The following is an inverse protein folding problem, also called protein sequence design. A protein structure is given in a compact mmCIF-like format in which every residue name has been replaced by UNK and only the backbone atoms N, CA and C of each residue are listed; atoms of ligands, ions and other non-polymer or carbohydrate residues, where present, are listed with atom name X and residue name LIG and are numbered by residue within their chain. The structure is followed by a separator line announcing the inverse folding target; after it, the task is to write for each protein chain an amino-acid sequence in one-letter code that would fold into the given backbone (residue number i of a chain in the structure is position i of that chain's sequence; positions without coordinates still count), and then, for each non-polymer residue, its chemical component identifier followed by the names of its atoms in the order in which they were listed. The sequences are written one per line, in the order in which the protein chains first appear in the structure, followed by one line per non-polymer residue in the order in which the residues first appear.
data_IF_645324026270
#
_entry.id   IF_645324026270
#
_cell.length_a   1.000
_cell.length_b   1.000
_cell.length_c   1.000
_cell.angle_alpha   90.00
_cell.angle_beta   90.00
_cell.angle_gamma   90.00
#
_symmetry.space_group_name_H-M   'P 1'
#
loop_
_entity.id
_entity.type
_entity.pdbx_description
1 polymer ?
#
# COMPACT_ATOMS: atom_id res chain seq x y z
N UNK A 1 -7.43 0.55 -16.96
CA UNK A 1 -6.72 -0.24 -17.29
C UNK A 1 -6.71 -1.59 -16.28
N UNK A 2 -7.07 -2.65 -16.64
CA UNK A 2 -7.00 -3.72 -16.21
C UNK A 2 -5.04 -4.27 -15.80
N UNK A 3 -4.79 -5.00 -14.40
CA UNK A 3 -3.47 -4.78 -14.51
C UNK A 3 -2.84 -6.50 -15.00
N UNK A 4 -3.95 -7.16 -15.83
CA UNK A 4 -3.50 -8.30 -16.59
C UNK A 4 -2.61 -7.53 -17.52
N UNK A 5 -3.46 -6.41 -18.32
CA UNK A 5 -3.14 -5.83 -19.22
C UNK A 5 -2.45 -4.88 -19.40
N UNK A 6 -2.27 -3.98 -18.09
CA UNK A 6 -0.80 -3.81 -17.90
C UNK A 6 0.39 -4.56 -17.76
N UNK A 7 0.21 -5.69 -17.44
CA UNK A 7 1.79 -6.38 -17.01
C UNK A 7 1.89 -7.31 -18.26
N UNK A 8 0.50 -7.49 -18.68
CA UNK A 8 1.05 -7.91 -20.41
C UNK A 8 1.77 -6.92 -21.00
N UNK A 9 0.90 -5.57 -20.97
CA UNK A 9 2.24 -4.51 -22.15
C UNK A 9 3.54 -4.35 -21.72
N UNK A 10 3.93 -4.25 -20.40
CA UNK A 10 5.42 -4.11 -19.70
C UNK A 10 6.20 -5.35 -20.57
N UNK A 11 5.43 -7.06 -20.05
CA UNK A 11 6.03 -7.52 -20.54
C UNK A 11 6.49 -7.74 -22.34
N UNK A 12 5.24 -7.41 -22.72
CA UNK A 12 5.16 -7.10 -24.64
C UNK A 12 6.53 -6.18 -24.77
N UNK A 13 6.67 -5.28 -24.32
CA UNK A 13 7.53 -3.90 -24.82
C UNK A 13 9.28 -4.36 -23.67
N UNK A 14 9.34 -4.94 -22.68
CA UNK A 14 10.00 -5.11 -21.95
C UNK A 14 10.33 -6.09 -21.41
N UNK A 15 9.88 -7.46 -22.07
CA UNK A 15 9.73 -8.67 -21.92
C UNK A 15 11.27 -9.26 -21.45
N UNK A 16 11.98 -9.11 -22.54
CA UNK A 16 13.73 -9.04 -22.44
C UNK A 16 14.00 -8.18 -21.28
N UNK A 17 13.94 -7.27 -20.60
CA UNK A 17 14.55 -6.74 -19.90
C UNK A 17 13.71 -7.19 -18.21
N UNK A 18 12.52 -7.10 -18.47
CA UNK A 18 11.88 -7.68 -16.95
C UNK A 18 12.68 -9.02 -16.28
N UNK A 19 13.36 -10.09 -17.42
CA UNK A 19 13.98 -11.25 -17.16
C UNK A 19 15.16 -10.84 -16.40
N UNK A 20 15.97 -9.77 -17.20
CA UNK A 20 17.34 -9.38 -17.17
C UNK A 20 17.54 -8.04 -15.37
N UNK A 21 16.03 -7.54 -15.00
CA UNK A 21 16.53 -6.93 -14.09
C UNK A 21 16.01 -7.59 -12.89
N UNK A 22 15.13 -8.32 -12.88
CA UNK A 22 14.60 -9.29 -11.88
C UNK A 22 13.34 -8.40 -11.52
N UNK A 23 12.67 -7.78 -12.21
CA UNK A 23 11.69 -6.68 -11.55
C UNK A 23 10.91 -7.33 -10.97
N UNK A 24 10.14 -7.20 -10.19
CA UNK A 24 8.67 -8.02 -9.83
C UNK A 24 7.55 -7.10 -9.59
N UNK A 25 6.11 -7.43 -9.69
CA UNK A 25 5.32 -6.69 -9.27
C UNK A 25 4.60 -6.55 -7.99
N UNK A 26 4.16 -5.66 -7.23
CA UNK A 26 4.02 -5.29 -5.98
C UNK A 26 2.68 -4.25 -6.04
N UNK A 27 1.52 -4.90 -5.27
CA UNK A 27 0.34 -4.24 -5.18
C UNK A 27 0.73 -2.59 -3.70
N UNK A 28 0.39 -1.52 -3.98
CA UNK A 28 0.41 -1.06 -2.95
C UNK A 28 -1.63 -0.71 -2.43
N UNK A 29 -1.59 -1.43 -0.84
CA UNK A 29 -2.58 -0.99 -0.39
C UNK A 29 -3.01 0.23 0.54
N UNK A 30 -3.70 0.88 1.02
CA UNK A 30 -3.91 1.56 1.35
C UNK A 30 -5.42 1.74 2.36
N UNK A 31 -5.47 2.60 3.41
CA UNK A 31 -6.85 2.09 4.23
C UNK A 31 -7.67 3.31 3.34
N UNK A 32 -8.67 3.01 2.67
CA UNK A 32 -9.66 3.80 2.45
C UNK A 32 -10.80 4.04 3.22
N UNK A 33 -10.95 5.39 3.63
CA UNK A 33 -12.02 6.22 4.66
C UNK A 33 -13.24 6.27 3.39
N UNK A 34 -14.46 5.76 4.24
CA UNK A 34 -15.62 5.62 2.65
C UNK A 34 -15.72 6.92 3.08
N UNK A 35 -16.62 7.70 2.00
CA UNK A 35 -17.05 8.89 1.68
C UNK A 35 -17.93 9.13 2.91
N UNK A 36 -18.95 8.65 3.45
CA UNK A 36 -20.02 9.14 4.32
C UNK A 36 -19.22 9.34 5.76
N UNK A 37 -17.61 9.06 5.76
CA UNK A 37 -16.70 9.26 7.31
C UNK A 37 -15.40 10.33 7.00
N UNK A 38 -15.30 10.37 5.75
CA UNK A 38 -14.44 11.15 5.19
C UNK A 38 -14.37 13.08 6.06
N UNK A 39 -15.55 13.28 6.50
CA UNK A 39 -15.79 14.59 7.35
C UNK A 39 -15.92 14.58 8.69
N UNK A 40 -15.72 13.35 9.27
CA UNK A 40 -16.23 13.66 10.08
C UNK A 40 -15.12 13.89 11.85
N UNK A 41 -13.64 14.21 11.06
CA UNK A 41 -12.97 14.59 11.78
C UNK A 41 -13.18 16.66 12.09
N UNK A 42 -13.49 16.83 11.00
CA UNK A 42 -14.05 18.16 10.65
C UNK A 42 -15.76 18.50 12.19
N UNK A 43 -16.70 17.47 12.00
CA UNK A 43 -17.73 17.28 12.62
C UNK A 43 -17.76 17.07 13.86
N UNK A 44 -16.93 15.92 14.28
CA UNK A 44 -16.67 16.08 15.63
C UNK A 44 -15.40 16.89 16.18
N UNK A 45 -14.54 17.69 15.75
CA UNK A 45 -13.75 18.48 16.32
C UNK A 45 -12.85 18.07 17.12
N UNK A 46 -12.77 16.63 17.02
CA UNK A 46 -11.69 15.57 17.79
C UNK A 46 -11.59 14.18 17.35
N UNK A 47 -10.11 13.97 17.37
CA UNK A 47 -9.49 12.84 16.88
C UNK A 47 -10.01 11.54 17.69
N UNK A 48 -10.30 12.12 19.27
CA UNK A 48 -10.41 10.69 19.68
C UNK A 48 -12.35 10.43 19.82
N UNK A 49 -12.98 11.29 19.24
CA UNK A 49 -14.00 11.19 19.05
C UNK A 49 -14.56 10.29 17.76
N UNK A 50 -13.69 11.10 16.59
CA UNK A 50 -13.58 10.46 15.20
C UNK A 50 -13.04 8.80 15.77
N UNK A 51 -12.26 8.15 16.11
CA UNK A 51 -11.81 7.02 16.30
C UNK A 51 -12.69 6.05 17.05
N UNK A 52 -13.58 6.45 17.87
CA UNK A 52 -14.41 5.80 18.23
C UNK A 52 -15.69 5.61 17.59
N UNK A 53 -15.89 6.60 16.44
CA UNK A 53 -16.87 6.50 15.92
C UNK A 53 -17.02 5.97 14.53
N UNK A 54 -15.49 5.90 14.30
CA UNK A 54 -15.17 5.37 12.94
C UNK A 54 -13.88 4.09 12.40
N UNK A 55 -14.00 3.12 12.45
CA UNK A 55 -13.02 1.81 12.66
C UNK A 55 -11.96 2.42 11.46
N UNK A 56 -12.67 2.49 10.58
CA UNK A 56 -11.35 3.26 9.21
C UNK A 56 -10.82 4.68 9.83
N UNK A 57 -11.00 4.96 10.11
CA UNK A 57 -9.97 6.59 10.72
C UNK A 57 -9.37 5.91 12.17
N UNK A 58 -9.40 5.13 12.99
CA UNK A 58 -9.18 4.68 14.15
C UNK A 58 -7.83 3.64 13.35
N UNK A 59 -7.79 3.01 12.31
CA UNK A 59 -7.38 1.91 11.61
C UNK A 59 -6.38 3.05 11.05
N UNK A 60 -6.63 3.80 10.23
CA UNK A 60 -5.47 4.81 9.78
C UNK A 60 -4.80 5.77 10.50
N UNK A 61 -5.43 5.80 11.46
CA UNK A 61 -4.59 6.70 12.34
C UNK A 61 -3.41 5.96 13.05
N UNK A 62 -3.47 4.58 13.60
CA UNK A 62 -3.31 3.82 14.37
C UNK A 62 -2.08 2.92 13.62
N UNK A 63 -2.26 2.73 12.44
CA UNK A 63 -1.70 2.33 11.79
C UNK A 63 0.00 3.19 11.23
N UNK A 64 -0.56 4.58 11.21
CA UNK A 64 0.67 5.55 10.81
C UNK A 64 1.37 5.66 11.83
N UNK A 65 1.20 5.09 13.04
CA UNK A 65 2.24 4.90 14.24
C UNK A 65 3.11 3.82 14.34
N UNK A 66 3.20 2.63 13.17
CA UNK A 66 3.75 1.53 12.81
C UNK A 66 5.35 1.28 13.38
N UNK A 67 5.72 1.22 14.33
CA UNK A 67 7.41 1.18 14.48
C UNK A 67 7.85 0.07 13.54
N UNK A 68 9.26 -0.32 13.41
CA UNK A 68 9.65 -1.13 12.66
C UNK A 68 9.81 -2.39 13.73
N UNK A 69 10.06 -3.56 13.49
CA UNK A 69 10.15 -4.97 14.54
C UNK A 69 10.72 -6.13 13.63
N UNK A 70 11.80 -6.71 14.28
CA UNK A 70 12.25 -7.67 13.74
C UNK A 70 11.34 -9.07 13.05
N UNK A 71 10.20 -9.39 14.13
CA UNK A 71 9.14 -10.54 13.98
C UNK A 71 8.33 -9.66 12.74
N UNK A 72 7.59 -11.26 12.76
CA UNK A 72 6.52 -11.12 11.87
C UNK A 72 5.25 -9.69 13.00
N UNK A 73 3.92 -8.89 11.69
CA UNK A 73 3.28 -8.85 12.75
C UNK A 73 1.87 -9.37 12.25
N UNK A 74 1.21 -9.22 13.56
CA UNK A 74 -0.07 -9.96 13.59
C UNK A 74 -1.26 -8.73 12.70
N UNK A 75 -1.98 -8.60 11.90
CA UNK A 75 -2.97 -8.09 11.97
C UNK A 75 -4.02 -8.93 11.88
N UNK A 76 -5.57 -7.81 12.30
CA UNK A 76 -6.60 -8.45 12.48
C UNK A 76 -7.39 -8.47 11.28
N UNK A 77 -8.28 -9.17 11.15
CA UNK A 77 -8.50 -9.27 9.60
C UNK A 77 -9.86 -7.87 9.82
N UNK A 78 -10.44 -7.58 10.35
CA UNK A 78 -11.42 -6.10 10.50
C UNK A 78 -9.73 -4.98 10.25
N UNK A 79 -8.70 -4.64 10.46
CA UNK A 79 -7.71 -3.89 10.13
C UNK A 79 -7.50 -4.33 8.87
N UNK A 80 -7.49 -5.58 8.26
CA UNK A 80 -6.66 -5.45 6.97
C UNK A 80 -7.92 -5.30 5.79
N UNK A 81 -9.08 -5.84 5.93
CA UNK A 81 -10.65 -5.09 5.36
C UNK A 81 -10.69 -3.40 5.34
N UNK A 82 -10.10 -2.64 6.66
CA UNK A 82 -10.02 -1.60 6.13
C UNK A 82 -9.29 -0.75 4.35
N UNK A 83 -8.40 -1.87 3.77
CA UNK A 83 -7.54 -1.37 3.06
C UNK A 83 -7.97 -1.90 1.80
N UNK A 84 -7.63 -1.30 0.86
CA UNK A 84 -7.98 -0.94 -0.47
C UNK A 84 -6.89 -1.06 -1.50
N UNK A 85 -6.83 -1.96 -2.76
CA UNK A 85 -6.03 -2.16 -4.13
C UNK A 85 -5.92 -0.28 -4.46
N UNK A 86 -4.52 0.32 -4.13
CA UNK A 86 -4.55 1.64 -4.67
C UNK A 86 -3.59 1.93 -5.84
N UNK A 87 -2.22 0.76 -5.69
CA UNK A 87 -1.62 1.08 -7.07
C UNK A 87 -0.98 -0.41 -7.26
N UNK A 88 -0.63 -0.83 -8.44
CA UNK A 88 0.19 -1.67 -9.23
C UNK A 88 1.55 -1.62 -9.48
N UNK A 89 3.18 -1.50 -9.21
CA UNK A 89 4.17 -0.98 -8.80
C UNK A 89 5.21 -2.34 -9.72
N UNK A 90 5.94 -1.67 -10.42
CA UNK A 90 6.59 -2.80 -11.15
C UNK A 90 7.86 -2.21 -10.62
N UNK A 91 8.90 -2.95 -10.05
CA UNK A 91 9.22 -2.64 -9.36
C UNK A 91 10.93 -3.75 -8.40
N UNK A 92 12.37 -3.16 -8.24
CA UNK A 92 13.18 -3.95 -7.95
C UNK A 92 12.89 -5.01 -6.88
N UNK A 93 12.34 -4.30 -5.44
CA UNK A 93 12.36 -4.02 -3.80
C UNK A 93 11.09 -3.45 -3.43
N UNK A 94 10.97 -3.79 -2.06
CA UNK A 94 10.00 -3.07 -1.24
C UNK A 94 10.54 -1.27 -1.50
N UNK A 95 11.90 -1.25 -1.34
CA UNK A 95 12.51 0.19 -1.03
C UNK A 95 12.17 1.25 -2.25
N UNK A 96 12.56 0.46 -3.34
CA UNK A 96 11.84 0.99 -5.07
C UNK A 96 10.67 1.20 -4.89
N UNK A 97 9.73 0.15 -4.67
CA UNK A 97 8.22 0.64 -4.51
C UNK A 97 7.76 1.68 -3.88
N UNK A 98 8.50 2.17 -2.36
CA UNK A 98 8.08 2.97 -2.05
C UNK A 98 8.63 4.67 -2.56
N UNK A 99 9.82 4.32 -3.28
CA UNK A 99 10.56 5.66 -3.95
C UNK A 99 10.29 5.84 -5.36
N UNK A 100 9.05 4.78 -6.17
CA UNK A 100 8.57 4.98 -7.03
C UNK A 100 7.46 5.85 -6.57
N UNK A 101 6.76 5.72 -5.64
CA UNK A 101 5.42 5.95 -5.60
C UNK A 101 5.50 7.32 -4.61
N UNK A 102 6.96 7.85 -4.08
CA UNK A 102 6.85 8.93 -3.98
C UNK A 102 7.65 10.06 -4.59
N UNK A 103 8.71 9.36 -5.40
CA UNK A 103 9.04 10.80 -6.02
C UNK A 103 8.62 11.23 -8.06
N UNK A 104 7.32 9.88 -8.40
CA UNK A 104 6.23 9.44 -9.28
C UNK A 104 7.43 10.13 -10.40
N UNK A 105 8.31 9.73 -10.75
CA UNK A 105 9.26 9.91 -11.77
C UNK A 105 9.36 8.88 -12.66
N UNK A 106 8.61 7.52 -12.60
CA UNK A 106 8.77 6.46 -13.16
C UNK A 106 7.70 6.35 -13.53
N UNK A 107 6.84 7.04 -13.82
CA UNK A 107 4.92 7.18 -13.76
C UNK A 107 4.91 5.49 -14.81
N UNK A 108 5.28 5.10 -15.45
CA UNK A 108 5.22 4.16 -16.22
C UNK A 108 5.07 2.76 -15.87
N UNK A 109 6.15 2.51 -14.46
CA UNK A 109 6.04 1.58 -13.45
C UNK A 109 5.04 1.56 -12.93
N UNK A 110 3.82 2.57 -13.02
CA UNK A 110 2.73 2.14 -11.93
C UNK A 110 1.53 2.42 -12.47
N UNK A 111 0.72 1.74 -12.53
CA UNK A 111 -1.08 1.10 -12.44
C UNK A 111 -1.63 1.57 -11.59
N UNK A 112 -2.75 2.57 -11.77
CA UNK A 112 -3.45 3.17 -10.84
C UNK A 112 -4.98 2.50 -10.91
N UNK A 113 -5.28 2.09 -9.16
CA UNK A 113 -6.35 1.29 -9.69
C UNK A 113 -7.55 2.14 -9.17
N UNK A 114 -7.17 2.91 -8.07
CA UNK A 114 -7.58 4.35 -7.69
C UNK A 114 -7.27 5.01 -7.00
N UNK A 115 -7.23 6.47 -6.64
CA UNK A 115 -7.20 7.36 -6.42
C UNK A 115 -6.38 7.17 -4.72
N UNK A 116 -4.94 7.62 -4.51
CA UNK A 116 -4.57 7.34 -3.78
C UNK A 116 -3.46 8.35 -3.72
N UNK A 117 -2.61 7.84 -2.20
CA UNK A 117 -1.39 9.21 -1.78
C UNK A 117 -0.07 8.30 -1.66
N UNK A 118 1.11 8.81 -1.89
CA UNK A 118 2.37 8.48 -1.76
C UNK A 118 2.32 7.81 -0.28
N UNK A 119 3.31 6.52 -0.91
CA UNK A 119 3.14 4.99 0.29
C UNK A 119 4.21 6.21 1.64
N UNK A 120 3.28 5.61 2.19
CA UNK A 120 3.71 6.07 3.65
C UNK A 120 3.28 5.19 4.78
N UNK A 121 3.89 5.50 6.03
CA UNK A 121 3.87 4.47 7.09
C UNK A 121 2.50 4.01 7.39
N UNK A 122 2.15 2.60 8.03
CA UNK A 122 1.08 2.14 7.93
C UNK A 122 0.14 1.53 6.59
N UNK A 123 0.87 2.13 5.49
CA UNK A 123 0.39 1.44 4.20
C UNK A 123 0.69 -0.05 3.55
N UNK A 124 0.32 -0.67 3.00
CA UNK A 124 0.84 -2.23 2.67
C UNK A 124 1.02 -2.77 1.54
N UNK A 125 2.45 -3.38 1.41
CA UNK A 125 2.84 -3.23 0.34
C UNK A 125 2.67 -4.79 0.12
N UNK A 126 2.17 -5.39 -0.94
CA UNK A 126 1.98 -7.35 -1.14
C UNK A 126 2.98 -7.25 -2.50
N UNK A 127 4.09 -8.31 -2.36
CA UNK A 127 4.69 -8.78 -3.35
C UNK A 127 4.14 -9.87 -3.81
N UNK A 128 3.75 -9.86 -5.31
CA UNK A 128 2.73 -10.12 -6.50
C UNK A 128 3.86 -11.64 -6.33
N UNK A 129 4.85 -12.09 -6.47
CA UNK A 129 5.29 -13.14 -6.54
C UNK A 129 5.25 -13.81 -5.52
N UNK A 130 5.49 -13.71 -4.08
CA UNK A 130 5.21 -14.60 -3.48
C UNK A 130 4.01 -14.65 -2.33
N UNK A 131 3.06 -13.43 -2.49
CA UNK A 131 1.95 -13.38 -1.64
C UNK A 131 2.69 -12.33 -0.58
N UNK A 132 3.48 -12.30 -0.56
CA UNK A 132 4.18 -11.85 0.97
C UNK A 132 3.54 -10.56 1.35
N UNK A 133 3.05 -10.28 2.53
CA UNK A 133 2.71 -8.72 2.55
C UNK A 133 3.23 -8.13 3.66
N UNK A 134 3.79 -6.58 3.49
CA UNK A 134 4.61 -5.91 4.66
C UNK A 134 4.13 -4.67 5.01
N UNK A 135 4.18 -3.75 6.08
CA UNK A 135 3.41 -3.23 6.53
C UNK A 135 4.79 -2.06 6.48
N UNK A 136 4.82 -0.90 6.31
CA UNK A 136 5.56 0.46 5.98
C UNK A 136 5.70 0.90 7.19
N UNK A 137 6.78 0.99 7.95
CA UNK A 137 6.99 1.16 9.49
C UNK A 137 7.64 2.56 9.23
N UNK A 138 7.99 3.14 10.25
CA UNK A 138 8.67 4.51 10.07
C UNK A 138 10.21 4.19 9.81
N UNK A 139 10.65 2.75 10.15
CA UNK A 139 12.11 2.62 9.36
C UNK A 139 11.82 1.03 9.06
N UNK A 140 11.97 0.95 7.30
CA UNK A 140 11.59 -0.55 7.37
C UNK A 140 10.52 -0.72 6.75
N UNK A 141 10.54 -2.19 6.71
CA UNK A 141 9.20 -2.90 6.20
C UNK A 141 8.86 -3.68 7.27
N UNK A 142 7.69 -4.25 7.98
CA UNK A 142 7.17 -5.18 8.87
C UNK A 142 6.78 -6.62 7.99
N UNK A 143 7.07 -7.60 7.89
CA UNK A 143 6.18 -8.61 7.01
C UNK A 143 5.40 -9.08 8.07
N UNK A 144 3.94 -9.24 7.40
CA UNK A 144 2.71 -9.67 8.42
C UNK A 144 3.07 -11.28 8.26
N UNK A 145 2.16 -11.59 9.30
CA UNK A 145 2.50 -13.03 9.68
C UNK A 145 1.06 -13.61 8.91
N UNK A 146 1.51 -14.92 8.16
CA UNK A 146 -0.04 -15.42 7.25
C UNK A 146 -0.86 -15.86 8.70
#
# INVERSE_FOLDING_TARGET
MDPVDFKSNIEDNGGILSKEFDMNYYTVKQVAIPESEQDLPNELGSWDATCKQSFFWKTKLDMQMVDYQDEPMTLSKEVLDCYQDKFLVQAESLDHVFHITNMWDQPDAVHTYSPGHSTSVGDIIVDNATGDEYVVADFGFNKIAA
#
